data_IF_468985965149
#
_entry.id   IF_468985965149
#
_cell.length_a   1.000
_cell.length_b   1.000
_cell.length_c   1.000
_cell.angle_alpha   90.00
_cell.angle_beta   90.00
_cell.angle_gamma   90.00
#
_symmetry.space_group_name_H-M   'P 1'
#
loop_
_entity.id
_entity.type
_entity.pdbx_description
1 polymer ?
#
# COMPACT_ATOMS: atom_id res chain seq x y z
N UNK A 1 -8.31 -14.28 20.45
CA UNK A 1 -7.65 -15.34 20.31
C UNK A 1 -6.85 -16.73 21.24
N UNK A 2 -7.13 -17.36 20.60
CA UNK A 2 -6.65 -18.65 21.15
C UNK A 2 -4.95 -19.04 20.68
N UNK A 3 -4.26 -18.66 21.89
CA UNK A 3 -3.11 -19.00 21.76
C UNK A 3 -2.46 -20.36 20.99
N UNK A 4 -3.00 -21.45 20.93
CA UNK A 4 -2.66 -22.22 20.83
C UNK A 4 -2.99 -22.91 19.51
N UNK A 5 -4.10 -22.07 18.47
CA UNK A 5 -4.54 -22.35 17.36
C UNK A 5 -3.48 -21.43 16.38
N UNK A 6 -3.18 -20.41 17.36
CA UNK A 6 -2.20 -18.74 17.01
C UNK A 6 -0.94 -19.84 16.63
N UNK A 7 -0.28 -20.38 17.79
CA UNK A 7 1.08 -21.70 17.49
C UNK A 7 1.07 -22.13 16.52
N UNK A 8 -0.63 -23.19 16.28
CA UNK A 8 -0.28 -24.00 14.74
C UNK A 8 -0.39 -23.07 14.22
N UNK A 9 -0.74 -22.27 13.77
CA UNK A 9 -0.57 -21.46 12.37
C UNK A 9 0.96 -21.12 11.98
N UNK A 10 1.55 -20.52 13.27
CA UNK A 10 2.82 -20.52 13.02
C UNK A 10 3.37 -21.52 12.25
N UNK A 11 3.22 -23.04 13.24
CA UNK A 11 4.14 -23.94 12.45
C UNK A 11 3.79 -24.38 11.31
N UNK A 12 2.69 -24.10 10.71
CA UNK A 12 2.12 -24.82 9.83
C UNK A 12 2.54 -23.94 8.51
N UNK A 13 3.06 -22.65 9.10
CA UNK A 13 3.35 -21.84 7.87
C UNK A 13 4.90 -21.95 7.81
N UNK A 14 5.78 -22.29 9.18
CA UNK A 14 7.09 -22.13 8.82
C UNK A 14 7.24 -23.86 8.04
N UNK A 15 6.49 -24.71 8.37
CA UNK A 15 7.12 -26.56 7.27
C UNK A 15 6.69 -26.11 6.23
N UNK A 16 5.71 -25.18 5.49
CA UNK A 16 5.47 -24.81 3.97
C UNK A 16 6.13 -23.66 3.83
N UNK A 17 6.90 -23.28 4.24
CA UNK A 17 7.76 -22.26 4.16
C UNK A 17 8.62 -22.57 2.19
N UNK A 18 9.05 -23.55 2.22
CA UNK A 18 9.71 -24.05 1.57
C UNK A 18 9.16 -24.15 -0.54
N UNK A 19 7.78 -24.39 0.16
CA UNK A 19 6.84 -24.33 -1.03
C UNK A 19 6.34 -23.14 -1.19
N UNK A 20 6.61 -22.19 0.02
CA UNK A 20 5.90 -21.38 -0.92
C UNK A 20 6.68 -20.34 -1.16
N UNK A 21 8.17 -20.56 -1.43
CA UNK A 21 9.28 -19.79 -1.78
C UNK A 21 9.59 -20.60 -2.68
N UNK A 22 8.68 -21.37 -3.63
CA UNK A 22 9.55 -22.35 -5.06
C UNK A 22 8.93 -21.68 -6.26
N UNK A 23 9.29 -22.04 -6.95
CA UNK A 23 9.23 -21.58 -8.14
C UNK A 23 7.82 -21.23 -8.97
N UNK A 24 7.46 -22.08 -8.36
CA UNK A 24 5.35 -22.45 -9.29
C UNK A 24 4.66 -21.25 -8.01
N UNK A 25 5.09 -21.34 -6.81
CA UNK A 25 4.22 -20.77 -5.95
C UNK A 25 4.66 -19.07 -5.82
N UNK A 26 6.14 -18.67 -5.96
CA UNK A 26 6.92 -17.57 -5.95
C UNK A 26 6.49 -16.24 -5.28
N UNK A 27 5.90 -16.71 -3.83
CA UNK A 27 5.33 -15.47 -3.27
C UNK A 27 6.42 -14.20 -2.56
N UNK A 28 8.03 -14.58 -2.90
CA UNK A 28 8.78 -13.89 -3.10
C UNK A 28 8.93 -12.53 -3.47
N UNK A 29 8.19 -12.53 -4.65
CA UNK A 29 8.25 -11.39 -5.36
C UNK A 29 7.46 -10.12 -4.85
N UNK A 30 6.73 -10.56 -3.91
CA UNK A 30 6.19 -9.28 -2.79
C UNK A 30 7.78 -8.90 -2.23
N UNK A 31 8.08 -9.45 -1.56
CA UNK A 31 9.46 -8.94 -0.87
C UNK A 31 10.41 -8.41 -2.14
N UNK A 32 10.48 -9.05 -3.32
CA UNK A 32 11.58 -8.66 -4.25
C UNK A 32 10.54 -6.69 -4.82
N UNK A 33 9.15 -6.36 -4.82
CA UNK A 33 8.39 -5.36 -4.71
C UNK A 33 8.42 -4.68 -3.85
N UNK A 34 8.70 -4.99 -2.79
CA UNK A 34 9.20 -4.05 -1.09
C UNK A 34 10.51 -3.32 -1.51
N UNK A 35 11.57 -4.21 -1.77
CA UNK A 35 13.19 -4.10 -1.94
C UNK A 35 12.90 -3.07 -2.67
N UNK A 36 12.53 -3.23 -4.06
CA UNK A 36 12.38 -2.08 -5.23
C UNK A 36 12.02 -1.01 -5.15
N UNK A 37 10.95 -1.12 -4.40
CA UNK A 37 10.03 -0.08 -3.93
C UNK A 37 10.69 1.01 -3.19
N UNK A 38 11.63 0.58 -2.04
CA UNK A 38 12.35 1.25 -0.53
C UNK A 38 13.52 1.79 -1.55
N UNK A 39 14.62 0.95 -2.77
CA UNK A 39 15.49 1.45 -3.09
C UNK A 39 15.23 2.49 -4.18
N UNK A 40 13.61 3.14 -4.68
CA UNK A 40 13.51 3.92 -5.36
C UNK A 40 12.82 4.90 -4.73
N UNK A 41 11.70 4.95 -3.91
CA UNK A 41 11.24 5.83 -2.62
C UNK A 41 12.13 6.69 -2.37
N UNK A 42 12.02 8.34 -2.42
CA UNK A 42 12.46 9.19 -1.83
C UNK A 42 11.09 10.26 -1.98
N UNK A 43 10.70 10.81 -1.04
CA UNK A 43 9.65 11.70 -0.87
C UNK A 43 10.11 13.31 -0.99
N UNK A 44 11.17 13.70 -0.82
CA UNK A 44 12.03 15.02 -1.29
C UNK A 44 12.44 15.11 -2.84
N UNK A 45 12.15 14.14 -3.40
CA UNK A 45 12.23 13.44 -4.98
C UNK A 45 12.15 14.85 -5.60
N UNK A 46 13.01 15.86 -6.86
CA UNK A 46 12.76 16.87 -7.42
C UNK A 46 10.79 16.76 -8.24
N UNK A 47 11.12 15.23 -9.43
CA UNK A 47 10.06 14.95 -10.08
C UNK A 47 9.28 14.00 -9.10
N UNK A 48 8.49 14.11 -8.02
CA UNK A 48 8.23 13.21 -6.98
C UNK A 48 7.07 11.95 -7.88
N UNK A 49 6.12 13.10 -8.98
CA UNK A 49 5.33 11.44 -9.80
C UNK A 49 5.90 10.53 -10.14
N UNK A 50 7.65 11.19 -11.21
CA UNK A 50 8.08 9.92 -11.52
C UNK A 50 9.32 9.07 -10.94
N UNK A 51 9.57 9.86 -9.57
CA UNK A 51 10.25 8.76 -8.48
C UNK A 51 9.18 7.87 -8.04
N UNK A 52 7.81 8.20 -8.16
CA UNK A 52 7.03 7.17 -6.76
C UNK A 52 6.69 5.96 -8.22
N UNK A 53 6.27 6.60 -9.65
CA UNK A 53 5.87 5.65 -10.76
C UNK A 53 7.10 4.67 -10.45
N UNK A 54 8.39 4.94 -10.76
CA UNK A 54 9.51 4.36 -10.66
C UNK A 54 9.41 3.12 -9.67
N UNK A 55 9.67 3.90 -8.43
CA UNK A 55 8.90 3.10 -6.73
C UNK A 55 8.43 2.01 -7.34
N UNK A 56 7.07 2.19 -7.34
CA UNK A 56 5.98 1.34 -7.53
C UNK A 56 6.15 0.31 -8.81
N UNK A 57 7.08 0.08 -10.01
CA UNK A 57 7.40 -0.45 -10.95
C UNK A 57 6.72 -1.68 -10.91
N UNK A 58 7.83 -2.61 -9.80
CA UNK A 58 6.88 -3.71 -9.59
C UNK A 58 6.39 -4.52 -8.68
N UNK A 59 5.53 -3.10 -8.18
CA UNK A 59 4.62 -3.20 -6.92
C UNK A 59 2.88 -2.75 -8.15
N UNK A 60 2.55 -2.36 -8.90
CA UNK A 60 1.56 -1.67 -9.77
C UNK A 60 0.51 -2.42 -9.66
N UNK A 61 0.94 -4.30 -9.73
CA UNK A 61 0.00 -5.36 -10.07
C UNK A 61 -0.27 -6.21 -8.71
N UNK A 62 0.83 -5.22 -7.41
CA UNK A 62 -0.19 -6.11 -6.06
C UNK A 62 -1.20 -4.49 -5.74
N UNK A 63 -1.17 -3.36 -6.28
CA UNK A 63 -1.89 -2.01 -5.99
C UNK A 63 -2.89 -2.18 -6.47
N UNK A 64 -2.45 -2.05 -7.95
CA UNK A 64 -3.61 -2.00 -9.04
C UNK A 64 -3.80 -3.60 -9.38
N UNK A 65 -5.22 -3.52 -10.23
CA UNK A 65 -6.10 -4.63 -10.93
C UNK A 65 -6.72 -3.95 -12.39
N UNK A 66 -7.61 -5.26 -13.05
CA UNK A 66 -8.53 -4.73 -13.89
C UNK A 66 -9.57 -3.69 -14.00
N UNK A 67 -9.58 -3.64 -12.54
CA UNK A 67 -10.92 -2.60 -12.36
C UNK A 67 -10.50 -1.41 -11.44
N UNK A 68 -10.03 -1.63 -10.66
CA UNK A 68 -9.34 -0.51 -9.33
C UNK A 68 -7.78 -0.19 -10.21
N UNK A 69 -7.28 1.20 -10.21
CA UNK A 69 -5.63 1.19 -10.07
C UNK A 69 -5.53 2.62 -9.56
N UNK A 70 -5.57 2.85 -8.58
CA UNK A 70 -4.90 4.02 -7.57
C UNK A 70 -3.76 4.11 -7.42
N UNK A 71 -2.87 3.38 -7.76
CA UNK A 71 -1.42 3.76 -8.30
C UNK A 71 -1.07 4.91 -9.13
N UNK A 72 -2.17 4.35 -10.28
CA UNK A 72 -2.04 5.28 -11.73
C UNK A 72 -2.99 6.35 -11.46
N UNK A 73 -3.73 6.33 -10.43
CA UNK A 73 -4.41 7.60 -9.99
C UNK A 73 -3.22 8.99 -9.03
N UNK A 74 -2.33 8.26 -8.31
CA UNK A 74 -1.37 9.47 -7.87
C UNK A 74 -0.76 9.56 -9.17
N UNK A 75 0.03 8.66 -9.84
CA UNK A 75 0.86 9.13 -11.20
C UNK A 75 0.27 10.24 -11.83
N UNK A 76 -1.38 9.58 -12.07
CA UNK A 76 -2.29 10.90 -13.13
C UNK A 76 -2.15 12.36 -12.71
N UNK A 77 -2.05 12.22 -11.05
CA UNK A 77 -2.47 13.72 -10.66
C UNK A 77 -1.08 14.49 -10.86
N UNK A 78 -0.03 13.91 -10.05
CA UNK A 78 1.07 13.90 -10.33
C UNK A 78 1.54 14.90 -12.17
N UNK A 79 1.33 13.91 -13.06
CA UNK A 79 1.24 14.79 -14.27
C UNK A 79 0.58 16.03 -14.82
N UNK A 80 -0.51 16.40 -14.11
CA UNK A 80 -1.30 17.63 -14.45
C UNK A 80 -0.39 18.84 -14.37
N UNK A 81 0.25 18.94 -13.20
CA UNK A 81 1.31 20.47 -13.21
C UNK A 81 2.00 20.23 -11.83
N UNK A 82 2.87 20.70 -11.82
CA UNK A 82 3.67 20.51 -10.52
C UNK A 82 3.00 21.46 -9.67
N UNK A 83 1.88 22.26 -9.43
CA UNK A 83 1.27 22.58 -8.31
C UNK A 83 0.96 21.44 -7.56
N UNK A 84 -0.14 20.62 -8.67
CA UNK A 84 -0.31 19.25 -8.05
C UNK A 84 0.17 18.16 -8.00
N UNK A 85 1.36 18.13 -8.15
CA UNK A 85 2.00 17.25 -7.69
C UNK A 85 2.72 17.32 -6.38
N UNK A 86 3.18 18.69 -5.96
CA UNK A 86 3.32 19.41 -4.35
C UNK A 86 2.62 18.72 -3.45
N UNK A 87 1.12 19.36 -3.94
CA UNK A 87 -0.10 18.91 -3.23
C UNK A 87 -0.09 17.74 -3.06
N UNK A 88 0.16 16.25 -4.00
CA UNK A 88 0.08 15.43 -3.59
C UNK A 88 1.04 14.36 -2.66
N UNK A 89 2.32 15.12 -2.68
CA UNK A 89 3.54 15.09 -2.41
C UNK A 89 3.26 15.27 -0.25
N UNK A 90 2.86 16.62 -0.17
CA UNK A 90 2.15 16.74 1.02
C UNK A 90 1.14 16.14 1.66
N UNK A 91 0.40 15.38 1.03
CA UNK A 91 -0.82 14.16 1.54
C UNK A 91 0.23 12.73 2.13
N UNK A 92 1.32 13.04 1.14
CA UNK A 92 2.39 11.31 1.46
C UNK A 92 2.64 12.26 2.92
N UNK A 93 3.13 13.37 3.09
CA UNK A 93 3.86 13.60 4.61
C UNK A 93 2.70 13.96 5.22
N UNK A 94 1.48 13.86 5.26
CA UNK A 94 0.44 13.98 6.12
C UNK A 94 0.23 12.59 6.79
N UNK A 95 0.37 11.64 5.96
CA UNK A 95 -0.05 10.05 6.10
C UNK A 95 1.22 9.55 6.70
N UNK A 96 2.63 10.15 6.67
CA UNK A 96 3.41 9.59 7.18
C UNK A 96 4.27 9.84 8.42
N UNK A 97 3.43 11.06 8.57
CA UNK A 97 3.93 11.76 10.31
C UNK A 97 3.69 10.86 11.47
N UNK A 98 4.22 10.78 12.28
CA UNK A 98 4.38 10.11 13.84
C UNK A 98 2.88 10.09 13.95
N UNK A 99 2.61 8.82 14.66
CA UNK A 99 1.50 8.74 15.59
C UNK A 99 1.29 8.43 16.96
N UNK A 100 2.57 8.04 17.03
CA UNK A 100 3.24 7.34 18.61
C UNK A 100 2.96 6.16 18.74
N UNK A 101 2.14 5.70 17.88
CA UNK A 101 1.20 3.74 17.91
C UNK A 101 0.09 4.00 18.42
N UNK A 102 -0.74 5.23 17.84
CA UNK A 102 -1.73 5.16 18.34
C UNK A 102 -3.24 4.99 16.67
N UNK A 103 -3.16 3.61 16.63
CA UNK A 103 -3.95 3.23 15.82
C UNK A 103 -5.68 3.75 15.36
N UNK A 104 -5.92 4.48 16.17
CA UNK A 104 -7.22 5.58 16.05
C UNK A 104 -6.57 6.78 14.84
N UNK A 105 -5.16 7.73 15.22
CA UNK A 105 -5.26 8.78 14.60
C UNK A 105 -4.31 7.91 12.80
N UNK A 106 -3.78 7.06 13.02
CA UNK A 106 -3.51 6.06 11.82
C UNK A 106 -4.37 5.82 10.88
N UNK A 107 -5.50 5.43 11.47
CA UNK A 107 -6.91 5.47 10.63
C UNK A 107 -7.73 6.36 10.17
N UNK A 108 -7.34 7.48 11.20
CA UNK A 108 -7.88 9.17 10.69
C UNK A 108 -6.82 9.82 9.53
N UNK A 109 -5.62 9.33 9.66
CA UNK A 109 -4.87 9.95 8.28
C UNK A 109 -4.81 8.91 7.34
N UNK A 110 -5.10 7.67 7.78
CA UNK A 110 -5.10 6.93 6.04
C UNK A 110 -6.85 7.31 5.67
N UNK A 111 -7.51 7.59 6.18
CA UNK A 111 -8.87 8.19 5.61
C UNK A 111 -8.96 9.71 5.35
N UNK A 112 -8.12 10.70 5.83
CA UNK A 112 -7.92 11.88 5.72
C UNK A 112 -7.28 11.72 4.37
N UNK A 113 -5.91 11.08 3.98
CA UNK A 113 -5.11 11.04 2.51
C UNK A 113 -6.41 10.40 1.01
N UNK A 114 -7.51 9.38 1.53
CA UNK A 114 -7.96 8.54 0.65
C UNK A 114 -9.37 9.80 0.18
N UNK A 115 -9.42 10.94 1.13
CA UNK A 115 -10.10 11.62 0.98
C UNK A 115 -9.89 13.33 0.17
N UNK A 116 -8.75 13.82 0.80
CA UNK A 116 -8.27 14.25 0.07
C UNK A 116 -7.33 14.28 -1.67
N UNK A 117 -6.99 12.91 -1.71
CA UNK A 117 -6.62 12.51 -3.39
C UNK A 117 -7.46 12.08 -3.88
N UNK A 118 -9.08 11.59 -3.52
CA UNK A 118 -9.89 11.35 -3.94
C UNK A 118 -10.21 12.78 -4.70
N UNK A 119 -10.96 13.77 -3.42
CA UNK A 119 -11.40 15.14 -4.29
C UNK A 119 -10.26 15.78 -5.15
N UNK A 120 -9.17 15.65 -5.38
CA UNK A 120 -8.16 16.25 -6.62
C UNK A 120 -8.46 15.29 -7.57
N UNK A 121 -8.59 13.75 -7.78
CA UNK A 121 -9.19 12.98 -8.52
C UNK A 121 -10.54 13.36 -9.17
N UNK A 122 -11.60 13.82 -8.54
CA UNK A 122 -12.83 14.00 -9.01
C UNK A 122 -12.53 15.30 -9.75
N UNK A 123 -12.01 16.47 -9.38
CA UNK A 123 -11.59 18.05 -9.99
C UNK A 123 -11.10 17.18 -11.22
N UNK A 124 -9.97 16.59 -11.64
CA UNK A 124 -8.99 16.64 -12.63
C UNK A 124 -9.32 15.68 -13.61
N UNK A 125 -10.26 14.56 -13.10
CA UNK A 125 -10.89 13.55 -13.93
C UNK A 125 -12.42 13.27 -13.31
N UNK A 126 -13.27 13.95 -13.66
CA UNK A 126 -14.69 13.74 -13.12
C UNK A 126 -15.02 12.45 -13.90
N UNK A 127 -15.55 11.16 -12.72
CA UNK A 127 -16.35 9.81 -12.89
C UNK A 127 -15.03 8.65 -13.39
N UNK A 128 -13.59 9.15 -13.15
CA UNK A 128 -12.70 7.94 -13.57
C UNK A 128 -12.55 6.83 -11.87
N UNK A 129 -13.46 7.04 -11.74
CA UNK A 129 -13.73 6.06 -10.17
C UNK A 129 -12.29 4.91 -10.32
N UNK A 130 -12.16 4.25 -11.27
CA UNK A 130 -10.95 3.38 -11.15
C UNK A 130 -9.64 3.93 -10.54
N UNK A 131 -9.40 5.61 -10.02
CA UNK A 131 -8.16 5.98 -9.58
C UNK A 131 -8.33 6.02 -8.04
N UNK A 132 -9.82 6.23 -8.01
CA UNK A 132 -9.78 6.56 -6.43
C UNK A 132 -8.87 5.37 -5.12
N UNK A 133 -8.53 6.26 -4.00
CA UNK A 133 -8.03 5.77 -3.20
C UNK A 133 -8.84 4.95 -1.95
N UNK A 134 -8.68 3.69 -1.69
CA UNK A 134 -9.42 2.76 -0.58
C UNK A 134 -8.11 2.99 0.46
N UNK A 135 -8.95 2.42 1.69
CA UNK A 135 -7.70 2.02 2.59
C UNK A 135 -6.53 0.87 2.25
N UNK A 136 -7.32 -0.03 1.51
CA UNK A 136 -6.39 -1.37 1.13
C UNK A 136 -4.99 -0.53 0.13
N UNK A 137 -5.74 0.14 -0.31
CA UNK A 137 -4.58 1.01 -1.41
C UNK A 137 -3.76 1.59 -0.55
N UNK A 138 -4.44 2.68 0.53
CA UNK A 138 -3.52 3.11 1.17
C UNK A 138 -2.45 2.38 2.35
N UNK A 139 -3.19 1.06 2.74
CA UNK A 139 -2.51 0.11 3.73
C UNK A 139 -1.46 -0.14 3.26
N UNK A 140 -1.38 -0.62 1.69
CA UNK A 140 -0.09 -1.31 0.59
C UNK A 140 1.51 -0.03 0.56
N UNK A 141 0.42 1.43 -0.04
CA UNK A 141 2.02 2.12 -0.28
C UNK A 141 2.66 1.93 1.30
N UNK A 142 1.64 2.40 2.61
CA UNK A 142 2.68 2.18 4.13
C UNK A 142 3.39 0.96 3.87
N UNK A 143 2.85 -0.54 3.72
CA UNK A 143 3.56 -1.77 3.79
C UNK A 143 4.75 -1.65 2.94
N UNK A 144 4.73 -0.77 1.68
CA UNK A 144 6.23 -0.63 1.16
C UNK A 144 6.74 0.35 1.15
N UNK A 145 6.31 1.49 2.43
CA UNK A 145 7.25 2.66 2.56
C UNK A 145 7.69 2.39 4.06
N UNK A 146 6.80 1.71 4.98
CA UNK A 146 7.75 1.37 6.08
C UNK A 146 6.92 -0.15 6.39
N UNK A 147 8.04 -1.25 6.36
CA UNK A 147 7.47 -2.53 6.18
C UNK A 147 7.24 -3.23 7.42
N UNK A 148 8.28 -2.66 7.93
CA UNK A 148 8.53 -3.12 9.50
C UNK A 148 7.12 -2.60 10.36
N UNK A 149 6.84 -1.82 9.90
CA UNK A 149 5.69 -1.32 11.11
C UNK A 149 4.08 -1.22 10.30
N UNK A 150 4.31 -1.37 8.77
CA UNK A 150 3.27 -2.05 8.37
C UNK A 150 3.14 -2.82 7.62
N UNK A 151 1.91 -3.88 7.61
CA UNK A 151 1.50 -5.44 6.81
C UNK A 151 0.93 -4.84 5.67
N UNK A 152 1.26 -5.82 4.29
CA UNK A 152 0.26 -5.87 3.16
C UNK A 152 -0.68 -6.97 4.12
N UNK A 153 -2.33 -5.82 3.34
CA UNK A 153 -3.31 -6.05 3.46
C UNK A 153 -4.13 -7.07 2.72
N UNK A 154 -4.63 -8.13 2.65
CA UNK A 154 -5.95 -8.66 2.26
C UNK A 154 -6.70 -9.11 3.28
N UNK A 155 -8.01 -8.27 2.46
CA UNK A 155 -9.05 -9.55 3.27
C UNK A 155 -9.39 -10.72 3.36
N UNK A 156 -9.01 -11.16 2.88
CA UNK A 156 -9.68 -13.07 2.99
C UNK A 156 -8.53 -13.34 3.73
N UNK A 157 -7.34 -13.45 3.20
CA UNK A 157 -6.68 -13.77 4.37
C UNK A 157 -6.04 -13.38 5.49
N UNK A 158 -6.70 -12.28 5.80
CA UNK A 158 -7.27 -11.65 7.34
C UNK A 158 -8.04 -12.41 7.63
N UNK A 159 -9.02 -12.42 7.08
CA UNK A 159 -10.23 -13.03 7.47
C UNK A 159 -10.08 -14.52 7.98
N UNK A 160 -9.42 -15.51 6.83
CA UNK A 160 -8.99 -16.81 7.23
C UNK A 160 -8.33 -17.27 8.40
N UNK A 161 -7.28 -16.01 8.53
CA UNK A 161 -6.29 -15.94 9.48
C UNK A 161 -7.42 -15.76 11.17
N UNK A 162 -7.87 -14.90 11.18
CA UNK A 162 -8.88 -14.25 12.27
C UNK A 162 -10.03 -15.76 12.57
N UNK A 163 -10.33 -16.14 11.80
CA UNK A 163 -11.43 -17.38 11.94
C UNK A 163 -10.61 -18.56 12.45
N UNK A 164 -9.21 -18.77 12.25
CA UNK A 164 -8.03 -19.82 12.52
C UNK A 164 -8.21 -19.57 13.67
N UNK A 165 -7.80 -18.56 14.68
CA UNK A 165 -7.57 -18.27 15.95
C UNK A 165 -8.24 -18.26 16.71
N UNK A 166 -9.84 -18.18 16.41
CA UNK A 166 -11.01 -18.94 17.43
C UNK A 166 -10.76 -19.83 17.65
#
# INVERSE_FOLDING_TARGET
MNQANLAKLFHNYIESYNVLTDAEHDELYKWRAVNHFQKHWNLEADEFGEMFKQAMEQSFNIVNNSIVQPANGIVFLCKQDKKTEEEVREEFRKLLAPDGGDIRARQDRIDTFAAAINEKLQNAAPGKWKYDQDRRSIIMYLSFISPDDNFMFKSTEARAFANGCE
#
